data_IF_906906104611
#
_entry.id   IF_906906104611
#
_cell.length_a   1.000
_cell.length_b   1.000
_cell.length_c   1.000
_cell.angle_alpha   90.00
_cell.angle_beta   90.00
_cell.angle_gamma   90.00
#
_symmetry.space_group_name_H-M   'P 1'
#
loop_
_entity.id
_entity.type
_entity.pdbx_description
1 polymer ?
#
# COMPACT_ATOMS: atom_id res chain seq x y z
N UNK A 1 -18.58 16.92 27.42
CA UNK A 1 -17.45 15.36 27.25
C UNK A 1 -16.26 15.87 27.13
N UNK A 2 -15.54 15.65 28.45
CA UNK A 2 -13.89 16.56 28.35
C UNK A 2 -13.18 15.19 28.15
N UNK A 3 -12.39 15.66 26.71
CA UNK A 3 -11.05 14.78 26.39
C UNK A 3 -10.33 15.00 27.58
N UNK A 4 -9.65 14.96 28.00
CA UNK A 4 -8.54 14.82 28.68
C UNK A 4 -7.43 14.68 28.37
N UNK A 5 -6.03 15.92 28.51
CA UNK A 5 -4.85 16.27 27.41
C UNK A 5 -4.08 14.72 27.96
N UNK A 6 -4.14 13.75 28.40
CA UNK A 6 -3.29 12.72 28.90
C UNK A 6 -3.26 11.26 28.34
N UNK A 7 -2.87 11.25 26.99
CA UNK A 7 -2.69 9.44 26.31
C UNK A 7 -1.52 10.18 25.18
N UNK A 8 -0.14 10.81 25.64
CA UNK A 8 0.74 10.78 24.43
C UNK A 8 1.43 9.58 25.00
N UNK A 9 0.93 8.19 24.72
CA UNK A 9 1.56 7.23 24.93
C UNK A 9 2.53 7.05 23.67
N UNK A 10 3.85 6.41 23.72
CA UNK A 10 5.00 6.52 22.41
C UNK A 10 4.18 5.60 21.41
N UNK A 11 3.32 6.11 20.14
CA UNK A 11 3.27 5.17 19.17
C UNK A 11 4.39 4.56 18.81
N UNK A 12 4.53 3.35 19.37
CA UNK A 12 5.43 2.44 18.78
C UNK A 12 4.80 1.87 17.85
N UNK A 13 5.09 2.13 16.58
CA UNK A 13 4.41 1.71 15.23
C UNK A 13 4.98 0.07 14.72
N UNK A 14 3.92 -0.84 14.75
CA UNK A 14 3.89 -2.30 14.71
C UNK A 14 4.38 -2.09 13.31
N UNK A 15 5.60 -3.15 12.85
CA UNK A 15 5.49 -3.20 10.90
C UNK A 15 4.52 -3.80 10.45
N UNK A 16 3.84 -3.59 9.45
CA UNK A 16 3.07 -4.17 9.13
C UNK A 16 3.45 -4.50 7.74
N UNK A 17 3.03 -6.18 7.55
CA UNK A 17 3.96 -6.98 6.07
C UNK A 17 2.69 -6.83 5.56
N UNK A 18 2.62 -7.22 3.83
CA UNK A 18 1.75 -7.53 3.04
C UNK A 18 2.36 -8.48 2.04
N UNK A 19 1.50 -8.99 1.10
CA UNK A 19 2.08 -9.95 -0.42
C UNK A 19 0.81 -9.43 -1.29
N UNK A 20 0.89 -9.66 -2.34
CA UNK A 20 0.14 -9.74 -3.64
C UNK A 20 -0.59 -10.91 -3.65
N UNK A 21 -2.17 -11.15 -3.86
CA UNK A 21 -2.62 -12.86 -4.34
C UNK A 21 -1.55 -13.76 -5.10
N UNK A 22 -0.94 -13.06 -5.73
CA UNK A 22 0.02 -13.83 -6.75
C UNK A 22 0.98 -14.57 -5.97
N UNK A 23 1.79 -14.02 -4.79
CA UNK A 23 2.94 -14.64 -3.92
C UNK A 23 4.53 -13.90 -4.97
N UNK A 24 4.11 -13.39 -5.65
CA UNK A 24 5.29 -12.30 -6.42
C UNK A 24 5.93 -11.54 -5.55
N UNK A 25 5.12 -10.66 -5.04
CA UNK A 25 5.63 -9.56 -4.31
C UNK A 25 5.45 -9.94 -2.71
N UNK A 26 6.48 -9.35 -1.69
CA UNK A 26 6.13 -9.40 -0.49
C UNK A 26 6.33 -8.10 -0.19
N UNK A 27 5.67 -6.83 0.80
CA UNK A 27 6.14 -5.14 1.06
C UNK A 27 6.01 -5.43 2.78
N UNK A 28 6.85 -4.41 3.23
CA UNK A 28 6.64 -4.23 4.79
C UNK A 28 6.90 -2.61 4.95
N UNK A 29 5.62 -2.41 5.61
CA UNK A 29 5.68 -0.61 5.94
C UNK A 29 6.56 -0.89 7.27
N UNK A 30 7.57 0.01 7.85
CA UNK A 30 7.97 -0.03 8.56
C UNK A 30 7.52 1.67 9.95
N UNK A 31 6.34 2.64 9.07
CA UNK A 31 5.85 3.21 10.00
C UNK A 31 4.64 3.54 9.93
N UNK A 32 3.92 3.90 9.89
CA UNK A 32 2.46 4.66 9.67
C UNK A 32 2.03 5.43 8.30
N UNK A 33 1.39 5.00 6.91
CA UNK A 33 1.20 6.10 6.03
C UNK A 33 1.18 7.58 6.96
N UNK A 34 1.50 8.37 5.61
CA UNK A 34 1.30 9.52 6.34
C UNK A 34 -0.64 9.92 5.61
N UNK A 35 -1.03 9.59 4.25
CA UNK A 35 -2.20 9.79 4.17
C UNK A 35 -2.42 8.60 3.59
N UNK A 36 -4.07 7.74 3.74
CA UNK A 36 -4.69 6.89 3.33
C UNK A 36 -6.12 7.46 2.88
N UNK A 37 -6.11 7.47 1.24
CA UNK A 37 -7.31 8.08 0.92
C UNK A 37 -8.16 7.11 -0.04
N UNK A 38 -9.42 7.11 -0.23
CA UNK A 38 -10.43 6.40 -1.66
C UNK A 38 -10.17 7.50 -2.94
N UNK A 39 -9.27 7.15 -3.62
CA UNK A 39 -9.66 7.79 -5.09
C UNK A 39 -10.77 7.37 -6.11
N UNK A 40 -11.52 8.14 -6.74
CA UNK A 40 -12.34 7.55 -8.05
C UNK A 40 -11.92 8.51 -9.68
N UNK A 41 -11.04 8.49 -9.16
CA UNK A 41 -10.24 8.68 -10.54
C UNK A 41 -10.26 7.81 -12.16
N UNK A 42 -10.47 7.76 -13.04
CA UNK A 42 -10.10 7.03 -13.98
C UNK A 42 -9.23 6.50 -13.87
N UNK A 43 -7.86 7.07 -13.52
CA UNK A 43 -6.95 6.55 -13.48
C UNK A 43 -6.81 5.48 -12.50
N UNK A 44 -6.81 5.57 -11.30
CA UNK A 44 -7.06 5.02 -10.62
C UNK A 44 -7.53 3.72 -10.19
N UNK A 45 -9.56 3.63 -11.13
CA UNK A 45 -9.75 2.66 -11.58
C UNK A 45 -9.40 1.72 -12.34
N UNK A 46 -8.41 2.09 -12.67
CA UNK A 46 -7.46 0.86 -13.80
C UNK A 46 -7.03 0.22 -13.14
N UNK A 47 -6.16 0.84 -12.13
CA UNK A 47 -4.73 -0.19 -11.32
C UNK A 47 -5.41 -1.02 -10.68
N UNK A 48 -6.67 -1.22 -9.90
CA UNK A 48 -6.97 -2.41 -9.12
C UNK A 48 -8.63 -2.98 -10.20
N UNK A 49 -8.91 -2.45 -11.28
CA UNK A 49 -9.81 -2.96 -12.30
C UNK A 49 -11.34 -2.56 -11.71
N UNK A 50 -11.82 -1.30 -10.52
CA UNK A 50 -12.71 -0.92 -9.72
C UNK A 50 -13.49 -0.11 -9.67
N UNK A 51 -14.00 0.16 -9.02
CA UNK A 51 -15.07 1.59 -8.56
C UNK A 51 -13.89 2.74 -8.67
N UNK A 52 -12.90 2.28 -7.52
CA UNK A 52 -12.46 3.09 -7.03
C UNK A 52 -10.97 2.09 -6.49
N UNK A 53 -9.86 3.07 -6.12
CA UNK A 53 -8.52 2.22 -5.27
C UNK A 53 -8.22 3.08 -3.71
N UNK A 54 -7.88 2.29 -2.93
CA UNK A 54 -7.82 2.97 -1.95
C UNK A 54 -5.92 3.13 -1.82
N UNK A 55 -5.66 4.02 -1.66
CA UNK A 55 -4.50 4.36 -2.44
C UNK A 55 -3.62 4.78 -0.71
N UNK A 56 -2.56 4.67 -0.08
CA UNK A 56 -1.72 4.52 0.67
C UNK A 56 -0.09 5.60 0.56
N UNK A 57 0.08 6.63 1.44
CA UNK A 57 1.23 7.57 0.87
C UNK A 57 1.76 7.20 2.04
N UNK A 58 3.25 6.70 1.98
CA UNK A 58 4.15 6.35 2.93
C UNK A 58 5.53 7.29 2.66
N UNK A 59 6.90 7.78 3.35
CA UNK A 59 7.80 7.74 2.47
C UNK A 59 8.82 6.59 2.13
N UNK A 60 9.66 6.84 1.14
CA UNK A 60 10.22 5.60 0.59
C UNK A 60 11.36 4.69 1.79
N UNK A 61 11.65 5.53 2.44
CA UNK A 61 12.82 5.01 3.78
C UNK A 61 11.97 4.20 4.29
N UNK A 62 10.44 4.32 4.45
CA UNK A 62 9.66 3.08 5.75
C UNK A 62 9.20 2.26 4.89
N UNK A 63 9.32 2.06 3.57
CA UNK A 63 8.55 0.89 2.85
C UNK A 63 10.05 0.39 1.79
N UNK A 64 9.78 -1.45 2.36
CA UNK A 64 10.62 -1.98 1.45
C UNK A 64 10.12 -3.17 1.25
N UNK A 65 10.55 -3.81 -0.05
CA UNK A 65 9.97 -4.62 -1.16
C UNK A 65 10.84 -5.66 -1.29
N UNK A 66 10.23 -6.92 -1.69
CA UNK A 66 10.88 -8.03 -2.30
C UNK A 66 10.08 -8.74 -3.54
N UNK A 67 10.64 -8.99 -4.77
CA UNK A 67 10.22 -9.82 -5.65
C UNK A 67 10.55 -11.24 -5.67
N UNK A 68 9.60 -12.42 -5.77
CA UNK A 68 9.98 -13.68 -5.80
C UNK A 68 9.92 -14.14 -7.41
N UNK A 69 11.30 -13.82 -7.71
CA UNK A 69 11.74 -14.98 -9.00
C UNK A 69 10.91 -16.44 -9.39
N UNK A 70 10.49 -17.23 -8.58
CA UNK A 70 10.18 -18.39 -8.90
C UNK A 70 7.93 -17.94 -9.59
N UNK A 71 7.78 -16.49 -9.01
CA UNK A 71 6.43 -16.57 -9.62
C UNK A 71 6.58 -16.24 -10.79
N UNK A 72 6.98 -17.03 -11.92
CA UNK A 72 6.94 -16.23 -13.14
C UNK A 72 5.17 -16.11 -13.71
N UNK A 73 5.03 -14.88 -13.84
CA UNK A 73 3.96 -14.31 -13.84
C UNK A 73 4.38 -13.57 -15.22
N UNK A 74 3.96 -13.65 -16.55
CA UNK A 74 4.68 -12.99 -17.52
C UNK A 74 4.47 -11.37 -17.44
N UNK A 75 5.70 -10.66 -16.65
CA UNK A 75 5.71 -9.41 -16.76
C UNK A 75 5.21 -8.49 -18.03
N UNK A 76 4.84 -9.18 -18.82
CA UNK A 76 4.26 -8.92 -20.12
C UNK A 76 2.98 -8.99 -20.65
N UNK A 77 1.87 -8.89 -19.25
CA UNK A 77 0.67 -9.01 -19.11
C UNK A 77 0.28 -7.98 -18.23
N UNK A 78 0.79 -7.63 -17.39
CA UNK A 78 0.40 -6.08 -16.74
C UNK A 78 -0.30 -5.00 -18.03
N UNK A 79 -1.40 -4.54 -18.37
CA UNK A 79 -1.42 -4.05 -19.24
C UNK A 79 -1.13 -2.86 -18.45
N UNK A 80 0.00 -1.86 -19.30
CA UNK A 80 0.00 -0.74 -19.11
C UNK A 80 -0.92 -0.08 -19.11
N UNK A 81 -1.72 0.78 -17.84
CA UNK A 81 -2.69 0.93 -17.83
C UNK A 81 -2.45 2.73 -18.71
N UNK A 82 -2.51 2.39 -19.82
CA UNK A 82 -2.44 3.85 -20.62
C UNK A 82 -3.57 4.19 -20.84
N UNK A 83 -3.60 5.66 -20.80
CA UNK A 83 -4.06 6.76 -22.10
C UNK A 83 -2.42 6.41 -23.16
#
# INVERSE_FOLDING_TARGET
MKLSPNAMSSLTFTPLTGRCSCAALSCTLTAPPLITHICYCTWCQREPGAICAVNSIIESSNFTYHLNPAVSQPLALIPVARP
#
